data_IF_350130367961
#
_entry.id   IF_350130367961
#
_cell.length_a   1.000
_cell.length_b   1.000
_cell.length_c   1.000
_cell.angle_alpha   90.00
_cell.angle_beta   90.00
_cell.angle_gamma   90.00
#
_symmetry.space_group_name_H-M   'P 1'
#
loop_
_entity.id
_entity.type
_entity.pdbx_description
1 polymer ?
#
# COMPACT_ATOMS: atom_id res chain seq x y z
N UNK A 1 -20.80 26.03 -77.50
CA UNK A 1 -19.64 25.73 -76.96
C UNK A 1 -20.42 25.84 -75.15
N UNK A 2 -20.24 24.43 -74.98
CA UNK A 2 -20.88 24.65 -73.12
C UNK A 2 -19.66 24.17 -72.28
N UNK A 3 -19.17 24.78 -71.42
CA UNK A 3 -18.02 24.52 -70.86
C UNK A 3 -18.54 23.53 -69.33
N UNK A 4 -18.06 22.30 -69.28
CA UNK A 4 -18.65 21.67 -67.72
C UNK A 4 -17.34 21.52 -67.01
N UNK A 5 -18.22 22.54 -65.88
CA UNK A 5 -17.07 22.97 -64.36
C UNK A 5 -17.07 21.32 -64.01
N UNK A 6 -15.87 21.03 -63.63
CA UNK A 6 -15.47 19.66 -62.59
C UNK A 6 -15.12 20.30 -61.53
N UNK A 7 -16.15 19.43 -60.15
CA UNK A 7 -16.17 20.17 -59.06
C UNK A 7 -15.26 18.90 -58.37
N UNK A 8 -14.85 19.84 -57.75
CA UNK A 8 -13.78 18.60 -56.51
C UNK A 8 -14.44 18.68 -55.52
N UNK A 9 -14.82 17.78 -54.39
CA UNK A 9 -15.02 17.41 -53.45
C UNK A 9 -13.60 17.06 -52.71
N UNK A 10 -13.22 17.84 -51.83
CA UNK A 10 -12.31 17.54 -50.41
C UNK A 10 -13.14 16.65 -49.68
N UNK A 11 -12.57 15.60 -49.28
CA UNK A 11 -12.96 14.52 -48.30
C UNK A 11 -11.89 15.08 -47.20
N UNK A 12 -12.38 15.44 -45.97
CA UNK A 12 -12.02 16.02 -44.41
C UNK A 12 -11.93 15.23 -43.59
N UNK A 13 -10.75 14.49 -43.66
CA UNK A 13 -10.42 13.44 -42.55
C UNK A 13 -10.51 13.88 -41.37
N UNK A 14 -11.54 13.91 -40.49
CA UNK A 14 -11.23 14.33 -39.11
C UNK A 14 -10.81 13.04 -38.64
N UNK A 15 -9.41 13.31 -37.68
CA UNK A 15 -8.97 12.07 -36.85
C UNK A 15 -9.42 12.63 -35.34
N UNK A 16 -10.19 11.85 -35.35
CA UNK A 16 -10.54 11.52 -33.19
C UNK A 16 -9.43 11.16 -32.81
N UNK A 17 -8.85 11.98 -32.12
CA UNK A 17 -7.60 11.86 -30.47
C UNK A 17 -8.68 11.05 -29.97
N UNK A 18 -8.66 9.85 -29.23
CA UNK A 18 -9.12 9.38 -27.96
C UNK A 18 -8.16 10.07 -26.90
N UNK A 19 -8.18 10.73 -26.38
CA UNK A 19 -7.58 10.76 -24.97
C UNK A 19 -7.84 9.66 -23.86
N UNK A 20 -7.05 8.55 -23.82
CA UNK A 20 -6.74 7.63 -22.48
C UNK A 20 -6.44 8.67 -21.57
N UNK A 21 -6.93 8.56 -20.41
CA UNK A 21 -6.65 9.55 -19.32
C UNK A 21 -6.09 8.13 -18.72
N UNK A 22 -5.14 8.56 -17.70
CA UNK A 22 -4.25 7.58 -16.95
C UNK A 22 -4.96 6.93 -16.21
N UNK A 23 -5.23 5.90 -16.07
CA UNK A 23 -5.91 5.03 -14.73
C UNK A 23 -4.94 5.55 -13.61
N UNK A 24 -5.43 5.94 -12.45
CA UNK A 24 -4.91 6.23 -11.41
C UNK A 24 -5.46 4.87 -10.48
N UNK A 25 -3.90 4.66 -10.05
CA UNK A 25 -4.31 3.43 -9.09
C UNK A 25 -4.46 3.49 -8.04
N UNK A 26 -5.23 3.10 -7.61
CA UNK A 26 -6.34 3.06 -6.66
C UNK A 26 -5.98 2.59 -4.75
N UNK A 27 -5.81 2.99 -3.68
CA UNK A 27 -5.04 2.32 -2.63
C UNK A 27 -5.99 1.04 -2.73
N UNK A 28 -5.16 0.15 -1.94
CA UNK A 28 -5.85 -1.10 -1.50
C UNK A 28 -6.29 -1.40 0.12
N UNK A 29 -7.40 -1.03 0.07
CA UNK A 29 -7.99 -1.07 1.52
C UNK A 29 -7.31 -2.20 2.41
N UNK A 30 -7.27 -2.17 4.00
CA UNK A 30 -6.65 -3.36 4.43
C UNK A 30 -7.84 -3.99 5.05
N UNK A 31 -7.90 -5.41 4.76
CA UNK A 31 -8.72 -6.44 5.46
C UNK A 31 -8.46 -7.36 5.90
N UNK A 32 -9.37 -7.79 7.26
CA UNK A 32 -9.34 -8.69 8.45
C UNK A 32 -8.27 -8.49 8.98
N UNK A 33 -7.99 -6.64 9.71
CA UNK A 33 -7.02 -6.64 10.26
C UNK A 33 -7.68 -6.24 11.34
N UNK A 34 -7.25 -5.90 12.76
CA UNK A 34 -7.56 -5.52 14.32
C UNK A 34 -6.73 -5.00 14.45
N UNK A 35 -6.52 -4.02 15.40
CA UNK A 35 -5.32 -3.72 16.26
C UNK A 35 -6.12 -3.09 17.83
N UNK A 36 -5.35 -3.21 18.82
CA UNK A 36 -5.10 -2.99 19.70
C UNK A 36 -4.69 -2.06 20.72
N UNK A 37 -4.18 -0.86 21.21
CA UNK A 37 -3.17 -0.23 21.67
C UNK A 37 -2.99 -0.77 23.20
N UNK A 38 -1.39 -0.79 23.14
CA UNK A 38 -0.88 -1.25 24.39
C UNK A 38 -0.29 0.18 25.03
N UNK A 39 0.25 0.69 24.58
CA UNK A 39 0.81 2.07 25.19
C UNK A 39 1.11 3.12 23.98
N UNK A 40 1.20 4.38 23.99
CA UNK A 40 1.14 5.43 23.70
C UNK A 40 1.96 6.49 24.52
N UNK A 41 3.32 6.96 24.24
CA UNK A 41 3.30 8.22 24.92
C UNK A 41 4.32 9.49 23.70
N UNK A 42 3.96 10.88 23.67
CA UNK A 42 4.38 11.72 23.06
C UNK A 42 5.58 11.98 23.58
N UNK A 43 6.99 12.23 23.44
CA UNK A 43 8.21 12.91 23.69
C UNK A 43 8.61 14.31 22.69
N UNK A 44 8.35 15.39 22.62
CA UNK A 44 8.74 16.48 22.10
C UNK A 44 7.92 16.49 20.65
N UNK A 45 8.55 16.34 19.74
CA UNK A 45 7.45 15.75 18.75
C UNK A 45 7.83 14.56 18.11
N UNK A 46 7.84 13.54 18.56
CA UNK A 46 7.99 12.29 18.12
C UNK A 46 6.83 11.59 19.27
N UNK A 47 5.94 10.67 18.98
CA UNK A 47 4.77 9.72 19.20
C UNK A 47 5.38 8.49 19.18
N UNK A 48 5.68 7.85 20.46
CA UNK A 48 5.92 6.15 20.81
C UNK A 48 4.69 5.44 20.43
N UNK A 49 4.13 4.41 20.17
CA UNK A 49 3.07 3.51 20.32
C UNK A 49 3.11 2.48 19.84
N UNK A 50 3.18 2.03 20.73
CA UNK A 50 2.96 0.20 20.55
C UNK A 50 1.68 -0.36 20.77
N UNK A 51 0.82 -1.15 19.15
CA UNK A 51 -0.11 -1.92 19.22
C UNK A 51 0.04 -3.67 19.02
N UNK A 52 -0.60 -3.83 19.04
CA UNK A 52 -0.70 -5.67 19.10
C UNK A 52 -2.08 -5.23 17.89
N UNK A 53 -1.56 -6.35 17.05
CA UNK A 53 -1.99 -6.38 15.27
C UNK A 53 -2.36 -8.11 15.27
N UNK A 54 -3.39 -8.05 14.71
CA UNK A 54 -3.84 -9.32 14.46
C UNK A 54 -4.56 -9.51 13.28
N UNK A 55 -3.81 -10.23 12.29
CA UNK A 55 -4.29 -10.02 10.65
C UNK A 55 -5.01 -11.91 10.77
N UNK A 56 -6.28 -11.34 10.23
CA UNK A 56 -7.08 -13.18 9.92
C UNK A 56 -6.66 -13.61 8.97
N UNK A 57 -7.04 -14.99 9.13
CA UNK A 57 -6.56 -15.79 8.05
C UNK A 57 -7.06 -15.28 6.65
N UNK A 58 -6.20 -15.16 5.50
CA UNK A 58 -5.88 -14.48 3.67
C UNK A 58 -6.51 -13.25 4.35
N UNK A 59 -6.16 -12.25 5.01
CA UNK A 59 -6.16 -11.14 5.56
C UNK A 59 -4.89 -10.16 5.25
N UNK A 60 -5.17 -9.06 4.88
CA UNK A 60 -3.74 -7.68 4.55
C UNK A 60 -4.44 -6.87 5.18
N UNK A 61 -3.04 -5.65 5.25
CA UNK A 61 -2.80 -4.69 5.51
C UNK A 61 -3.02 -3.54 5.02
N UNK A 62 -3.17 -4.07 2.92
CA UNK A 62 -3.85 -3.12 1.87
C UNK A 62 -1.73 -2.31 2.03
N UNK A 63 -1.86 -2.14 0.69
CA UNK A 63 -0.52 -1.26 0.04
C UNK A 63 -0.22 0.64 0.98
N UNK A 64 0.86 0.31 1.88
CA UNK A 64 1.32 1.52 2.47
C UNK A 64 2.42 1.85 2.76
N UNK A 65 2.57 2.71 3.81
CA UNK A 65 3.92 3.46 4.15
C UNK A 65 3.89 3.65 5.69
N UNK A 66 4.67 4.30 6.29
CA UNK A 66 4.37 4.93 7.60
C UNK A 66 5.79 6.32 7.67
N UNK A 67 5.14 7.37 8.06
CA UNK A 67 5.77 8.37 8.04
C UNK A 67 6.83 8.60 8.99
N UNK A 68 7.11 6.95 9.74
CA UNK A 68 8.58 7.28 10.91
C UNK A 68 8.47 5.87 10.49
N UNK A 69 9.86 5.45 11.42
CA UNK A 69 9.91 3.90 11.32
C UNK A 69 9.05 2.90 12.45
N UNK A 70 8.49 1.97 11.88
CA UNK A 70 8.35 0.81 12.53
C UNK A 70 8.50 -0.62 12.98
N UNK A 71 8.81 -0.60 14.01
CA UNK A 71 9.56 -2.12 14.47
C UNK A 71 8.38 -2.92 14.98
N UNK A 72 8.09 -4.33 14.59
CA UNK A 72 7.31 -4.99 15.12
C UNK A 72 8.03 -6.58 15.08
N UNK A 73 7.54 -7.18 15.86
CA UNK A 73 8.04 -8.83 16.12
C UNK A 73 6.85 -9.66 16.26
N UNK A 74 7.21 -10.99 15.68
CA UNK A 74 6.04 -11.51 15.55
C UNK A 74 5.74 -12.78 16.83
N UNK A 75 4.57 -12.45 17.57
CA UNK A 75 4.00 -13.11 18.22
C UNK A 75 3.75 -14.42 18.32
N UNK A 76 2.68 -15.00 17.18
CA UNK A 76 2.40 -15.88 16.40
C UNK A 76 1.77 -15.85 15.17
N UNK A 77 1.94 -17.33 14.25
CA UNK A 77 1.68 -17.60 13.12
C UNK A 77 2.78 -17.12 11.94
N UNK A 78 2.57 -16.62 10.50
CA UNK A 78 3.51 -16.21 9.78
C UNK A 78 2.79 -15.45 8.77
N UNK A 79 3.60 -14.26 8.56
CA UNK A 79 4.04 -12.81 8.19
C UNK A 79 4.17 -13.13 6.42
N UNK A 80 3.63 -13.05 5.70
CA UNK A 80 4.30 -12.83 4.13
C UNK A 80 3.87 -10.76 4.25
N UNK A 81 5.69 -10.74 3.94
CA UNK A 81 5.41 -9.31 3.46
C UNK A 81 6.32 -8.77 2.30
N UNK A 82 5.76 -7.96 1.83
CA UNK A 82 6.00 -7.57 -0.28
C UNK A 82 6.49 -6.19 0.28
N UNK A 83 7.95 -6.02 -0.57
CA UNK A 83 7.88 -4.81 -0.52
C UNK A 83 7.84 -4.42 -1.95
N UNK A 84 7.70 -2.51 -2.05
CA UNK A 84 7.39 -1.82 -3.52
C UNK A 84 8.44 -2.73 -5.36
N UNK A 85 9.57 -3.01 -4.43
CA UNK A 85 10.21 -3.65 -5.75
C UNK A 85 9.60 -5.39 -5.84
N UNK A 86 8.66 -5.81 -5.78
CA UNK A 86 8.00 -6.76 -5.36
C UNK A 86 9.15 -8.06 -4.75
N UNK A 87 9.60 -7.80 -4.00
CA UNK A 87 10.79 -8.70 -2.69
C UNK A 87 9.77 -9.37 -1.59
N UNK A 88 9.83 -10.63 -1.32
CA UNK A 88 8.84 -11.18 -0.23
C UNK A 88 9.72 -11.47 0.68
N UNK A 89 9.26 -11.48 2.00
CA UNK A 89 10.01 -11.96 3.02
C UNK A 89 8.83 -12.45 3.66
N UNK A 90 9.56 -13.23 4.33
CA UNK A 90 8.55 -14.25 5.29
C UNK A 90 8.80 -14.41 7.25
N UNK A 91 8.23 -13.67 7.92
CA UNK A 91 8.32 -13.94 9.54
C UNK A 91 7.29 -14.60 10.08
N UNK A 92 8.26 -14.99 11.02
CA UNK A 92 7.65 -16.36 11.90
C UNK A 92 7.23 -15.58 13.27
N UNK A 93 6.88 -16.38 14.18
CA UNK A 93 6.70 -16.47 15.85
C UNK A 93 8.18 -15.98 16.11
N UNK A 94 8.58 -15.11 16.98
CA UNK A 94 9.80 -14.76 17.52
C UNK A 94 11.01 -13.90 16.51
N UNK A 95 10.50 -13.48 15.21
CA UNK A 95 11.56 -12.97 14.32
C UNK A 95 10.95 -11.66 14.53
N UNK A 96 11.64 -10.89 13.86
CA UNK A 96 11.36 -9.14 14.11
C UNK A 96 11.79 -8.79 12.48
N UNK A 97 10.12 -7.72 12.25
CA UNK A 97 10.05 -7.05 11.24
C UNK A 97 10.75 -5.12 11.45
N UNK A 98 11.84 -4.82 10.42
CA UNK A 98 11.94 -2.91 10.33
C UNK A 98 11.17 -2.75 9.31
N UNK A 99 10.59 -1.78 9.21
CA UNK A 99 9.82 -1.20 8.42
C UNK A 99 10.35 0.30 8.12
N UNK A 100 11.00 0.92 7.56
CA UNK A 100 11.69 1.91 7.11
C UNK A 100 10.43 3.23 6.78
N UNK A 101 10.96 4.27 7.11
CA UNK A 101 9.84 5.77 7.35
C UNK A 101 9.78 6.24 5.41
N UNK A 102 8.41 6.68 4.85
CA UNK A 102 8.51 7.80 3.81
C UNK A 102 7.91 6.63 3.10
N UNK A 103 7.47 7.83 1.74
CA UNK A 103 6.67 6.78 0.73
C UNK A 103 7.45 6.15 -0.37
N UNK A 104 8.65 6.15 -0.12
CA UNK A 104 9.87 5.11 -1.23
C UNK A 104 9.43 3.64 -0.69
N UNK A 105 9.25 3.62 1.05
CA UNK A 105 9.26 2.52 1.13
C UNK A 105 7.80 1.40 1.40
N UNK A 106 7.00 2.09 0.35
CA UNK A 106 5.51 1.09 0.39
C UNK A 106 5.78 -0.39 0.62
N UNK A 107 4.81 -0.91 1.88
CA UNK A 107 4.84 -2.65 1.83
C UNK A 107 3.15 -3.00 1.92
N UNK A 108 3.01 -4.32 1.98
CA UNK A 108 2.06 -4.72 1.85
C UNK A 108 2.39 -6.04 3.07
N UNK A 109 1.88 -6.10 4.29
CA UNK A 109 1.55 -7.10 4.97
C UNK A 109 0.50 -8.32 4.78
N UNK A 110 0.65 -9.24 4.71
CA UNK A 110 -0.37 -10.45 4.21
C UNK A 110 0.01 -11.70 5.33
N UNK A 111 -1.21 -12.47 5.73
CA UNK A 111 -1.75 -13.70 6.23
C UNK A 111 -2.07 -14.90 5.42
N UNK A 112 -0.93 -15.49 4.17
CA UNK A 112 -1.31 -16.38 3.30
C UNK A 112 -1.56 -17.56 4.28
N UNK A 113 -2.15 -17.88 4.91
CA UNK A 113 -2.11 -19.18 6.03
C UNK A 113 -3.49 -19.31 6.47
N UNK A 114 -3.51 -20.31 6.57
CA UNK A 114 -5.25 -20.87 7.12
C UNK A 114 -5.72 -20.09 8.74
N UNK A 115 -4.80 -19.67 9.51
CA UNK A 115 -4.83 -19.14 10.98
C UNK A 115 -4.45 -17.88 11.26
N UNK A 116 -4.81 -17.19 11.85
CA UNK A 116 -4.75 -15.45 12.32
C UNK A 116 -3.13 -15.62 12.70
N UNK A 117 -2.51 -14.61 12.56
CA UNK A 117 -0.99 -14.33 13.09
C UNK A 117 -1.28 -13.19 13.94
N UNK A 118 -0.51 -12.81 14.94
CA UNK A 118 -0.27 -11.65 15.92
C UNK A 118 1.01 -10.94 15.98
N UNK A 119 1.33 -9.86 15.66
CA UNK A 119 2.28 -8.98 15.97
C UNK A 119 1.94 -7.99 17.09
N UNK A 120 2.97 -8.07 17.84
CA UNK A 120 3.43 -6.24 18.28
C UNK A 120 4.19 -5.74 17.38
N UNK A 121 3.58 -3.80 17.54
CA UNK A 121 4.81 -3.15 16.56
C UNK A 121 4.70 -1.89 17.21
N UNK A 122 5.82 -1.41 17.13
CA UNK A 122 6.06 -0.02 17.82
C UNK A 122 6.72 0.72 16.50
N UNK A 123 5.61 1.82 16.70
CA UNK A 123 5.20 2.61 15.79
C UNK A 123 6.03 4.37 16.44
N UNK A 124 7.20 4.74 16.03
CA UNK A 124 7.87 6.09 16.27
C UNK A 124 7.69 7.36 15.26
N UNK A 125 6.67 7.64 15.45
CA UNK A 125 5.94 8.90 14.45
C UNK A 125 6.34 9.94 14.63
N UNK A 126 5.88 11.25 13.53
CA UNK A 126 5.97 12.51 14.13
C UNK A 126 4.31 12.52 15.18
N UNK A 127 4.28 13.45 15.98
CA UNK A 127 3.21 13.79 16.80
C UNK A 127 2.24 13.39 15.51
N UNK A 128 0.72 13.13 16.06
CA UNK A 128 -0.42 13.56 15.25
C UNK A 128 0.02 12.45 13.71
N UNK A 129 0.48 12.44 13.70
CA UNK A 129 0.71 11.17 12.20
C UNK A 129 -0.30 10.32 11.98
N UNK A 130 -0.87 9.50 11.20
CA UNK A 130 -1.60 8.65 10.96
C UNK A 130 -0.39 7.40 11.01
N UNK A 131 -1.30 6.30 11.86
CA UNK A 131 -0.25 4.84 12.07
C UNK A 131 0.31 4.41 10.42
N UNK A 132 -0.21 4.69 9.66
CA UNK A 132 -0.38 4.07 8.24
C UNK A 132 -0.70 5.46 7.25
N UNK A 133 -0.17 5.38 5.98
CA UNK A 133 -0.30 6.11 4.82
C UNK A 133 -0.79 4.94 3.34
N UNK A 134 -2.48 4.74 3.26
CA UNK A 134 -2.42 4.39 2.41
C UNK A 134 -1.83 4.61 0.73
N UNK A 135 -1.35 3.49 0.16
CA UNK A 135 -0.68 3.63 -1.01
C UNK A 135 -1.35 2.51 -2.11
N UNK A 136 -1.37 3.24 -3.43
CA UNK A 136 -1.59 1.80 -4.46
C UNK A 136 -0.43 0.94 -4.95
N UNK A 137 -1.13 -0.26 -5.37
CA UNK A 137 0.15 -1.12 -5.68
C UNK A 137 1.02 -0.59 -6.47
N UNK A 138 2.05 -1.25 -6.01
CA UNK A 138 3.27 -0.77 -7.04
C UNK A 138 3.37 -1.89 -8.65
N UNK A 139 2.30 -2.37 -8.50
CA UNK A 139 2.26 -3.71 -9.74
C UNK A 139 2.99 -4.53 -9.08
N UNK A 140 3.09 -5.06 -7.91
CA UNK A 140 3.09 -6.66 -7.60
C UNK A 140 2.51 -8.03 -8.05
N UNK A 141 1.07 -7.53 -8.48
CA UNK A 141 0.50 -8.63 -8.84
C UNK A 141 -0.79 -9.49 -7.63
N UNK A 142 -0.70 -8.59 -6.47
CA UNK A 142 -0.89 -9.19 -5.32
C UNK A 142 -2.44 -8.85 -5.01
#
# INVERSE_FOLDING_TARGET
>A
MRRSAVGVVLAGVVASTVLVAPATAEATPPSGVSATLISQVTIGTTEYVVREITIAAGGSTGWHYHDGPVLGWMKSGTLTHVDADCSVATYRAGQTIREPPGADHVHIGRNDTAFPLVLDALYILPAGAPFSEDAADPGCGH
#
